data_IF_570220847127
#
_entry.id   IF_570220847127
#
_cell.length_a   1.000
_cell.length_b   1.000
_cell.length_c   1.000
_cell.angle_alpha   90.00
_cell.angle_beta   90.00
_cell.angle_gamma   90.00
#
_symmetry.space_group_name_H-M   'P 1'
#
loop_
_entity.id
_entity.type
_entity.pdbx_description
1 polymer ?
#
# COMPACT_ATOMS: atom_id res chain seq x y z
N UNK A 1 20.76 -20.43 -10.96
CA UNK A 1 20.78 -19.17 -10.48
C UNK A 1 20.41 -17.78 -11.11
N UNK A 2 19.84 -18.06 -12.45
CA UNK A 2 18.82 -16.94 -13.20
C UNK A 2 17.50 -16.89 -12.69
N UNK A 3 17.38 -17.70 -11.84
CA UNK A 3 15.68 -17.37 -11.47
C UNK A 3 15.54 -16.28 -10.75
N UNK A 4 16.75 -16.35 -9.67
CA UNK A 4 17.24 -15.30 -8.03
C UNK A 4 17.13 -13.75 -8.85
N UNK A 5 17.69 -13.60 -9.94
CA UNK A 5 18.20 -12.21 -10.26
C UNK A 5 17.11 -11.61 -11.50
N UNK A 6 16.45 -12.86 -11.97
CA UNK A 6 15.11 -12.49 -12.44
C UNK A 6 14.06 -11.88 -11.83
N UNK A 7 13.69 -12.24 -10.54
CA UNK A 7 12.59 -11.88 -9.61
C UNK A 7 13.52 -10.29 -8.81
N UNK A 8 14.21 -10.41 -8.57
CA UNK A 8 14.91 -8.88 -8.15
C UNK A 8 14.99 -7.94 -9.14
N UNK A 9 15.26 -7.93 -10.47
CA UNK A 9 15.30 -7.16 -11.35
C UNK A 9 13.53 -6.70 -11.86
N UNK A 10 12.74 -7.83 -11.60
CA UNK A 10 10.89 -7.30 -11.90
C UNK A 10 10.90 -6.24 -11.37
N UNK A 11 11.02 -6.55 -9.49
CA UNK A 11 11.10 -5.72 -8.29
C UNK A 11 11.39 -4.42 -8.87
N UNK A 12 12.87 -4.23 -9.29
CA UNK A 12 13.51 -3.15 -9.51
C UNK A 12 13.13 -2.32 -10.97
N UNK A 13 12.43 -2.91 -11.59
CA UNK A 13 11.89 -2.59 -13.34
C UNK A 13 10.48 -1.67 -12.89
N UNK A 14 9.67 -2.30 -11.70
CA UNK A 14 8.51 -1.90 -11.31
C UNK A 14 8.40 -0.28 -10.84
N UNK A 15 9.35 -0.16 -10.48
CA UNK A 15 9.88 1.43 -9.55
C UNK A 15 10.51 2.18 -10.68
N UNK A 16 10.60 1.90 -11.60
CA UNK A 16 11.50 2.32 -12.76
C UNK A 16 10.79 2.80 -13.93
N UNK A 17 9.57 2.76 -14.08
CA UNK A 17 8.77 3.73 -14.72
C UNK A 17 8.99 5.23 -14.70
N UNK A 18 9.11 5.83 -15.83
CA UNK A 18 8.63 7.45 -15.71
C UNK A 18 7.46 8.21 -15.73
N UNK A 19 7.37 8.34 -14.55
CA UNK A 19 5.77 8.98 -14.46
C UNK A 19 5.68 10.42 -15.00
N UNK A 20 4.98 10.50 -15.34
CA UNK A 20 4.34 11.67 -16.26
C UNK A 20 4.82 13.26 -15.72
N UNK A 21 5.79 13.92 -16.68
CA UNK A 21 6.43 14.56 -15.98
C UNK A 21 5.76 16.00 -15.26
N UNK A 22 4.75 15.98 -16.02
CA UNK A 22 3.64 17.14 -15.44
C UNK A 22 3.18 17.59 -14.09
N UNK A 23 3.26 16.18 -13.39
CA UNK A 23 3.01 16.85 -11.35
C UNK A 23 4.11 17.19 -10.95
N UNK A 24 5.45 16.50 -11.95
CA UNK A 24 6.40 16.69 -10.98
C UNK A 24 7.32 18.21 -11.17
N UNK A 25 6.60 19.09 -12.19
CA UNK A 25 7.04 20.54 -12.55
C UNK A 25 6.37 21.28 -11.44
N UNK A 26 4.81 21.25 -10.98
CA UNK A 26 3.83 21.91 -10.32
C UNK A 26 4.67 21.65 -8.67
N UNK A 27 4.92 20.32 -8.51
CA UNK A 27 5.39 20.15 -6.97
C UNK A 27 6.74 20.93 -6.91
N UNK A 28 7.72 20.65 -7.55
CA UNK A 28 9.00 21.18 -7.45
C UNK A 28 8.69 22.85 -7.51
N UNK A 29 8.15 23.77 -8.33
CA UNK A 29 7.86 25.01 -8.01
C UNK A 29 6.88 25.44 -6.91
N UNK A 30 6.07 24.62 -6.43
CA UNK A 30 5.51 24.49 -5.07
C UNK A 30 6.72 24.49 -3.63
N UNK A 31 7.54 23.49 -4.12
CA UNK A 31 8.61 23.84 -3.45
C UNK A 31 9.28 24.85 -3.17
N UNK A 32 9.68 25.37 -4.36
CA UNK A 32 10.75 26.10 -4.08
C UNK A 32 10.41 27.60 -3.60
N UNK A 33 9.00 27.43 -4.17
CA UNK A 33 7.98 28.94 -3.30
C UNK A 33 8.46 28.97 -2.12
N UNK A 34 7.96 27.59 -1.52
CA UNK A 34 8.54 27.46 0.12
C UNK A 34 9.56 27.48 1.33
N UNK A 35 10.75 27.11 0.28
CA UNK A 35 11.93 27.60 0.67
C UNK A 35 12.33 29.05 0.88
N UNK A 36 11.74 30.02 -0.40
CA UNK A 36 11.79 31.79 -0.14
C UNK A 36 10.95 32.44 0.79
N UNK A 37 10.20 31.14 1.21
CA UNK A 37 8.90 32.67 2.01
C UNK A 37 9.50 32.98 3.86
N UNK A 38 10.17 33.90 3.51
CA UNK A 38 10.73 34.22 4.85
C UNK A 38 10.04 35.62 5.79
N UNK A 39 8.92 36.10 5.31
CA UNK A 39 7.87 36.37 6.38
C UNK A 39 6.61 35.88 6.87
N UNK A 40 6.35 36.18 7.94
CA UNK A 40 5.45 36.08 8.87
C UNK A 40 3.92 36.57 8.27
N UNK A 41 4.09 37.20 7.40
CA UNK A 41 2.86 37.66 6.33
C UNK A 41 2.62 37.17 5.47
N UNK A 42 3.63 35.92 5.18
CA UNK A 42 3.57 35.46 3.66
C UNK A 42 2.74 34.30 3.60
N UNK A 43 1.57 34.60 4.18
CA UNK A 43 0.20 33.75 3.69
C UNK A 43 0.60 32.21 4.11
N UNK A 44 0.14 31.58 5.57
CA UNK A 44 0.48 30.29 5.61
C UNK A 44 -0.85 29.70 4.77
N UNK A 45 -1.10 29.75 4.07
CA UNK A 45 -2.10 29.05 2.55
C UNK A 45 -1.29 27.71 2.16
N UNK A 46 -1.34 26.77 2.55
CA UNK A 46 -0.62 25.81 1.87
C UNK A 46 -1.80 25.68 0.00
N UNK A 47 -0.86 25.87 -0.79
CA UNK A 47 -1.54 25.45 -2.36
C UNK A 47 -1.22 23.97 -2.06
N UNK A 48 -1.86 23.12 -2.07
CA UNK A 48 -1.99 21.84 -2.29
C UNK A 48 -2.16 21.17 -3.68
N UNK A 49 -1.92 20.16 -3.98
CA UNK A 49 -2.34 19.79 -5.40
C UNK A 49 -3.55 18.63 -5.66
N UNK A 50 -4.54 19.45 -6.52
CA UNK A 50 -5.24 18.98 -6.90
C UNK A 50 -6.17 17.66 -6.42
N UNK A 51 -4.48 17.00 -6.77
CA UNK A 51 -5.07 14.99 -6.94
C UNK A 51 -4.78 14.99 -5.61
N UNK A 52 -4.38 15.25 -4.03
CA UNK A 52 -4.50 14.66 -3.07
C UNK A 52 -5.33 15.77 -2.38
N UNK A 53 -5.72 16.87 -2.33
CA UNK A 53 -6.24 17.99 -1.82
C UNK A 53 -7.80 18.33 -2.42
N UNK A 54 -7.63 17.55 -3.54
CA UNK A 54 -9.12 17.93 -4.09
C UNK A 54 -10.32 16.81 -3.03
N UNK A 55 -11.74 18.00 -3.42
CA UNK A 55 -12.53 17.50 -2.65
C UNK A 55 -13.55 15.75 -3.03
N UNK A 56 -13.23 16.28 -4.31
CA UNK A 56 -13.87 14.57 -5.61
C UNK A 56 -13.09 13.59 -5.07
N UNK A 57 -11.62 13.76 -5.34
CA UNK A 57 -10.72 12.64 -4.70
C UNK A 57 -10.74 12.11 -3.69
N UNK A 58 -10.85 12.86 -2.29
CA UNK A 58 -11.30 12.42 -1.19
C UNK A 58 -12.78 11.68 -0.89
N UNK A 59 -13.70 12.48 -1.36
CA UNK A 59 -14.97 11.90 -1.11
C UNK A 59 -14.79 10.44 -1.87
N UNK A 60 -14.01 10.32 -3.19
CA UNK A 60 -14.22 8.82 -3.95
C UNK A 60 -13.21 7.67 -3.20
N UNK A 61 -12.11 7.70 -2.48
CA UNK A 61 -11.37 7.12 -2.08
C UNK A 61 -12.31 6.85 -0.41
N UNK A 62 -12.89 7.52 0.36
CA UNK A 62 -13.59 7.57 1.34
C UNK A 62 -14.85 6.51 1.16
N UNK A 63 -15.45 6.99 -0.01
CA UNK A 63 -16.88 6.16 -0.59
C UNK A 63 -15.97 4.76 -1.17
N UNK A 64 -14.74 4.95 -1.73
CA UNK A 64 -14.60 3.26 -1.92
C UNK A 64 -14.51 2.41 -0.65
N UNK A 65 -13.83 3.11 0.20
CA UNK A 65 -13.60 2.26 1.72
C UNK A 65 -14.71 1.89 2.33
N UNK A 66 -15.56 2.71 2.63
CA UNK A 66 -16.85 2.59 2.97
C UNK A 66 -17.95 1.21 2.20
N UNK A 67 -17.96 1.49 1.02
CA UNK A 67 -18.40 0.63 0.14
C UNK A 67 -17.59 -1.44 0.34
N UNK A 68 -16.53 -1.03 -0.11
CA UNK A 68 -15.31 -2.16 0.62
C UNK A 68 -15.66 -2.52 1.77
N UNK A 69 -15.66 -2.05 3.00
CA UNK A 69 -15.75 -2.16 4.25
C UNK A 69 -17.67 -3.30 4.19
N UNK A 70 -18.05 -2.47 3.78
CA UNK A 70 -19.71 -2.74 3.34
C UNK A 70 -19.74 -4.25 2.82
N UNK A 71 -19.39 -4.27 1.81
CA UNK A 71 -18.70 -5.99 0.73
C UNK A 71 -18.58 -6.89 1.64
N UNK A 72 -17.47 -6.43 2.61
CA UNK A 72 -16.66 -7.42 3.43
C UNK A 72 -17.47 -7.86 4.09
N UNK A 73 -18.06 -7.12 4.62
CA UNK A 73 -19.31 -7.27 6.16
C UNK A 73 -20.56 -7.91 5.32
N UNK A 74 -21.29 -7.68 4.58
CA UNK A 74 -22.29 -8.18 4.22
C UNK A 74 -22.73 -8.82 2.96
N UNK A 75 -21.59 -8.78 1.90
CA UNK A 75 -21.70 -9.61 0.97
C UNK A 75 -20.74 -10.87 1.57
N UNK A 76 -21.50 -12.09 0.50
CA UNK A 76 -21.08 -13.24 0.76
C UNK A 76 -20.51 -14.05 -0.66
N UNK A 77 -20.87 -13.62 -1.82
CA UNK A 77 -20.38 -13.83 -2.94
C UNK A 77 -18.80 -13.82 -3.36
N UNK A 78 -18.13 -14.90 -3.42
CA UNK A 78 -16.50 -14.37 -3.34
C UNK A 78 -16.24 -13.41 -5.01
N UNK A 79 -17.04 -13.71 -5.59
CA UNK A 79 -17.15 -12.81 -7.12
C UNK A 79 -17.16 -11.17 -7.03
N UNK A 80 -17.73 -11.14 -6.66
CA UNK A 80 -18.04 -9.39 -6.48
C UNK A 80 -17.69 -8.63 -5.48
N UNK A 81 -16.88 -9.57 -4.30
CA UNK A 81 -15.37 -9.03 -3.46
C UNK A 81 -14.32 -8.87 -4.21
N UNK A 82 -14.07 -10.02 -4.72
CA UNK A 82 -12.65 -10.14 -5.81
C UNK A 82 -12.59 -9.07 -6.64
N UNK A 83 -13.48 -8.68 -7.77
CA UNK A 83 -13.44 -7.43 -8.67
C UNK A 83 -13.27 -6.58 -7.61
N UNK A 84 -14.12 -5.59 -6.62
CA UNK A 84 -13.61 -4.12 -5.67
C UNK A 84 -12.47 -4.47 -4.89
N UNK A 85 -11.69 -6.07 -4.53
CA UNK A 85 -10.28 -5.66 -4.22
C UNK A 85 -9.70 -5.30 -5.28
N UNK A 86 -9.79 -6.18 -6.42
CA UNK A 86 -9.11 -5.86 -7.42
C UNK A 86 -8.82 -4.19 -7.89
N UNK A 87 -9.61 -3.32 -8.49
CA UNK A 87 -10.06 -2.29 -8.22
C UNK A 87 -9.38 -1.32 -7.28
N UNK A 88 -9.46 -1.54 -5.54
CA UNK A 88 -9.21 -1.05 -4.52
C UNK A 88 -7.22 -0.99 -4.44
N UNK A 89 -6.60 -2.17 -5.05
CA UNK A 89 -5.51 -2.71 -5.03
C UNK A 89 -5.00 -1.55 -5.97
N UNK A 90 -5.60 -1.64 -7.17
CA UNK A 90 -5.11 -0.77 -8.32
C UNK A 90 -4.83 0.75 -7.66
N UNK A 91 -5.83 1.69 -7.01
CA UNK A 91 -5.71 2.50 -6.10
C UNK A 91 -4.39 2.78 -4.88
N UNK A 92 -4.58 1.69 -4.48
CA UNK A 92 -3.41 1.44 -3.39
C UNK A 92 -2.37 1.36 -4.39
N UNK A 93 -1.59 0.74 -5.00
CA UNK A 93 -0.49 0.46 -5.74
C UNK A 93 -0.65 1.74 -6.51
N UNK A 94 -1.15 2.71 -7.06
CA UNK A 94 -0.85 4.24 -7.65
C UNK A 94 -0.50 4.96 -6.37
N UNK A 95 -0.88 5.02 -5.11
CA UNK A 95 -0.38 5.76 -4.53
C UNK A 95 0.72 5.45 -3.88
N UNK A 96 1.19 4.06 -3.81
CA UNK A 96 2.43 3.66 -3.42
C UNK A 96 3.45 4.05 -4.55
N UNK A 97 3.46 3.78 -5.96
CA UNK A 97 3.99 4.58 -7.11
C UNK A 97 4.24 6.25 -6.28
N UNK A 98 3.48 6.98 -6.45
CA UNK A 98 3.81 8.16 -6.30
C UNK A 98 4.26 8.63 -4.86
N UNK A 99 4.07 8.11 -4.39
CA UNK A 99 4.69 8.12 -2.93
C UNK A 99 6.46 7.75 -3.12
N UNK A 100 6.95 6.65 -3.51
CA UNK A 100 8.28 6.28 -4.04
C UNK A 100 8.48 7.65 -4.76
N UNK A 101 8.09 7.46 -5.77
CA UNK A 101 8.87 8.41 -6.68
C UNK A 101 9.25 10.11 -6.21
N UNK A 102 7.69 10.43 -5.77
CA UNK A 102 8.31 11.72 -5.38
C UNK A 102 8.76 12.01 -4.39
N UNK A 103 9.02 10.51 -2.78
CA UNK A 103 10.30 10.80 -2.17
C UNK A 103 11.50 10.35 -2.54
N UNK A 104 11.45 9.42 -3.23
CA UNK A 104 12.82 9.85 -4.07
C UNK A 104 13.78 10.92 -4.86
N UNK A 105 12.67 11.46 -5.24
CA UNK A 105 12.99 12.71 -5.61
C UNK A 105 13.35 13.75 -4.54
N UNK A 106 12.86 13.90 -4.02
CA UNK A 106 13.08 14.53 -2.75
C UNK A 106 11.89 15.74 -2.72
N UNK A 107 11.21 15.53 -3.86
CA UNK A 107 10.15 16.68 -4.38
C UNK A 107 8.79 16.41 -3.67
N UNK A 108 8.19 15.80 -2.49
CA UNK A 108 7.57 15.71 -1.60
C UNK A 108 7.08 16.16 -0.67
N UNK A 109 6.47 17.30 0.20
CA UNK A 109 6.07 17.82 1.21
C UNK A 109 5.99 16.53 2.06
N UNK A 110 6.21 17.34 3.50
CA UNK A 110 5.88 16.20 4.72
C UNK A 110 4.34 16.04 5.08
N UNK A 111 3.49 16.97 4.87
CA UNK A 111 1.80 16.67 4.92
C UNK A 111 1.60 15.99 3.17
N UNK A 112 1.94 15.92 2.41
CA UNK A 112 1.60 15.20 1.03
C UNK A 112 1.58 14.14 1.21
N UNK A 113 3.01 13.51 1.73
CA UNK A 113 3.53 12.18 2.15
C UNK A 113 2.41 11.58 3.59
N UNK A 114 2.18 12.47 4.29
CA UNK A 114 1.64 12.36 5.72
C UNK A 114 -0.01 11.84 4.80
N UNK A 115 -0.58 12.48 3.92
CA UNK A 115 -1.91 12.43 3.24
C UNK A 115 -2.06 10.90 2.75
N UNK A 116 -1.00 11.05 1.69
CA UNK A 116 -0.78 9.95 1.04
C UNK A 116 -0.65 8.13 1.75
N UNK A 117 -0.03 8.63 3.13
CA UNK A 117 0.02 7.46 4.01
C UNK A 117 -1.46 7.10 4.67
N UNK A 118 -1.96 7.85 5.13
CA UNK A 118 -3.01 8.11 5.95
C UNK A 118 -3.98 7.03 5.33
N UNK A 119 -4.45 8.13 3.72
CA UNK A 119 -5.07 7.07 2.62
C UNK A 119 -4.58 5.77 2.43
N UNK A 120 -3.46 5.57 2.52
CA UNK A 120 -3.22 3.76 2.19
C UNK A 120 -2.82 3.13 3.73
N UNK A 121 -3.46 3.98 4.45
CA UNK A 121 -3.55 3.14 6.14
C UNK A 121 -5.24 3.08 6.05
N UNK A 122 -6.17 3.49 5.38
CA UNK A 122 -7.45 3.04 5.23
C UNK A 122 -7.70 2.63 4.40
N UNK A 123 -7.12 2.44 3.23
CA UNK A 123 -7.13 0.59 2.73
C UNK A 123 -6.92 -0.48 3.13
N UNK A 124 -6.05 -0.41 4.08
CA UNK A 124 -5.34 -1.17 4.90
C UNK A 124 -6.55 -2.08 5.97
N UNK A 125 -6.95 -0.80 6.27
CA UNK A 125 -7.91 -1.13 7.60
C UNK A 125 -9.53 -1.34 7.03
N UNK A 126 -9.99 -0.84 6.11
CA UNK A 126 -10.94 -1.03 5.48
C UNK A 126 -11.21 -2.25 4.47
N UNK A 127 -10.64 -1.83 3.20
CA UNK A 127 -10.78 -3.24 2.13
C UNK A 127 -10.18 -3.94 1.98
N UNK A 128 -8.58 -4.21 2.93
CA UNK A 128 -7.75 -5.65 3.12
C UNK A 128 -7.75 -5.36 4.81
N UNK A 129 -8.68 -5.40 4.99
CA UNK A 129 -8.68 -5.30 6.64
C UNK A 129 -8.47 -7.49 7.76
N UNK A 130 -8.19 -7.14 8.37
CA UNK A 130 -7.84 -8.38 9.14
C UNK A 130 -9.35 -9.19 9.45
N UNK A 131 -10.46 -8.44 9.13
CA UNK A 131 -11.82 -8.40 9.98
C UNK A 131 -12.56 -8.75 9.07
N UNK A 132 -12.80 -9.64 8.44
CA UNK A 132 -14.71 -9.80 7.48
C UNK A 132 -14.14 -10.95 6.54
N UNK A 133 -15.05 -11.22 5.46
CA UNK A 133 -15.79 -12.41 4.61
C UNK A 133 -14.03 -13.23 4.31
N UNK A 134 -12.99 -12.77 4.22
CA UNK A 134 -11.81 -13.67 4.27
C UNK A 134 -11.00 -14.12 5.40
N UNK A 135 -11.14 -13.46 6.90
CA UNK A 135 -11.24 -13.77 7.86
C UNK A 135 -12.20 -15.27 8.67
N UNK A 136 -13.26 -15.41 7.94
CA UNK A 136 -14.27 -16.40 8.16
C UNK A 136 -13.45 -17.60 7.84
N UNK A 137 -13.80 -19.10 8.99
CA UNK A 137 -12.94 -19.79 8.48
C UNK A 137 -13.13 -20.84 7.22
N UNK A 138 -14.48 -20.03 6.61
CA UNK A 138 -15.11 -21.48 5.59
C UNK A 138 -14.40 -20.41 4.50
N UNK A 139 -14.50 -19.63 4.50
CA UNK A 139 -13.66 -18.67 2.93
C UNK A 139 -11.81 -18.92 2.93
N UNK A 140 -11.36 -19.12 3.96
CA UNK A 140 -10.07 -19.65 3.75
C UNK A 140 -9.31 -20.69 2.76
N UNK A 141 -10.53 -21.27 2.22
CA UNK A 141 -10.07 -21.83 1.14
C UNK A 141 -9.84 -20.98 -0.05
N UNK A 142 -9.98 -19.89 -0.37
CA UNK A 142 -10.14 -18.98 -1.71
C UNK A 142 -8.21 -18.43 -1.65
N UNK A 143 -7.54 -18.54 -0.49
CA UNK A 143 -6.61 -18.10 -0.38
C UNK A 143 -5.18 -18.36 -1.41
N UNK A 144 -4.95 -17.72 -2.15
CA UNK A 144 -3.54 -18.78 -3.28
C UNK A 144 -3.52 -18.13 -4.44
N UNK A 145 -4.55 -16.46 -5.17
CA UNK A 145 -4.34 -16.43 -6.37
C UNK A 145 -3.24 -15.37 -6.33
N UNK A 146 -2.55 -14.82 -7.44
CA UNK A 146 -1.60 -14.05 -7.83
C UNK A 146 -1.95 -12.78 -7.56
N UNK A 147 -3.41 -12.35 -7.80
CA UNK A 147 -3.91 -10.83 -7.05
C UNK A 147 -3.73 -10.92 -5.37
N UNK A 148 -3.60 -11.90 -4.55
CA UNK A 148 -3.59 -12.00 -3.01
C UNK A 148 -2.30 -11.83 -3.10
N UNK A 149 -0.85 -12.33 -3.82
CA UNK A 149 0.21 -12.55 -3.52
C UNK A 149 0.86 -10.59 -3.84
N UNK A 150 0.38 -10.11 -4.69
CA UNK A 150 0.57 -8.91 -4.93
C UNK A 150 -0.15 -7.93 -4.39
N UNK A 151 -1.36 -8.01 -3.39
CA UNK A 151 -1.64 -7.21 -2.48
C UNK A 151 -1.03 -7.31 -1.15
N UNK A 152 -0.73 -8.30 -0.84
CA UNK A 152 0.43 -8.69 0.69
C UNK A 152 1.59 -8.08 0.25
N UNK A 153 2.18 -8.28 -1.53
CA UNK A 153 3.51 -7.36 -1.02
C UNK A 153 3.14 -5.60 -1.05
N UNK A 154 2.25 -4.89 -1.78
CA UNK A 154 2.09 -3.94 -1.99
C UNK A 154 1.21 -3.43 -0.19
N UNK A 155 0.94 -4.09 0.09
CA UNK A 155 0.87 -3.78 1.75
C UNK A 155 2.59 -4.02 2.61
N UNK A 156 2.99 -4.66 2.75
CA UNK A 156 4.70 -4.69 2.69
C UNK A 156 5.28 -3.20 2.41
N UNK A 157 5.23 -3.28 1.34
CA UNK A 157 5.75 -1.44 0.83
C UNK A 157 5.31 -0.42 1.17
N UNK A 158 4.07 -0.49 1.75
CA UNK A 158 3.50 0.67 2.21
C UNK A 158 3.98 0.67 3.74
N UNK A 159 3.31 -0.42 4.55
CA UNK A 159 4.56 -0.25 5.78
C UNK A 159 5.67 -0.08 6.08
N UNK A 160 6.81 -0.47 5.24
CA UNK A 160 8.16 -0.23 5.11
C UNK A 160 8.23 1.40 4.86
N UNK A 161 7.35 2.04 3.50
CA UNK A 161 7.35 3.07 3.78
C UNK A 161 6.66 4.29 4.73
N UNK A 162 5.85 3.71 5.66
CA UNK A 162 5.43 4.21 7.02
C UNK A 162 6.73 4.23 8.10
N UNK A 163 7.03 2.75 8.27
CA UNK A 163 8.32 2.92 9.22
C UNK A 163 9.57 3.84 8.99
N UNK A 164 9.92 3.96 7.16
CA UNK A 164 10.72 5.08 6.89
C UNK A 164 9.95 6.29 7.55
N UNK A 165 8.95 7.25 7.25
CA UNK A 165 8.29 8.04 7.21
C UNK A 165 8.76 8.48 8.81
N UNK A 166 7.71 7.88 9.37
CA UNK A 166 8.07 7.96 10.91
C UNK A 166 9.18 7.74 11.67
N UNK A 167 10.24 7.04 11.02
CA UNK A 167 11.51 7.14 11.63
C UNK A 167 12.89 8.10 11.24
N UNK A 168 12.34 8.50 10.22
CA UNK A 168 13.49 9.45 9.88
C UNK A 168 13.23 10.40 8.72
N UNK A 169 12.33 10.00 7.74
CA UNK A 169 11.50 11.23 6.59
C UNK A 169 10.99 12.22 7.23
N UNK A 170 10.06 12.17 8.15
CA UNK A 170 9.43 13.80 8.58
C UNK A 170 10.53 14.68 8.81
N UNK A 171 11.39 13.91 9.78
CA UNK A 171 12.56 14.39 10.85
C UNK A 171 13.45 15.20 10.03
N UNK A 172 14.10 14.40 8.79
CA UNK A 172 15.42 14.53 8.37
C UNK A 172 15.96 14.24 6.81
N UNK A 173 14.60 13.99 6.11
CA UNK A 173 14.59 13.89 4.58
C UNK A 173 13.69 14.92 4.00
N UNK A 174 12.66 15.10 4.29
CA UNK A 174 11.47 15.54 3.89
C UNK A 174 11.94 17.33 3.94
N UNK A 175 11.32 18.03 2.79
CA UNK A 175 11.16 19.43 3.11
C UNK A 175 9.83 20.28 4.33
N UNK A 176 10.32 20.71 5.42
CA UNK A 176 9.96 21.20 6.05
C UNK A 176 9.04 22.36 6.08
N UNK A 177 8.71 22.79 4.98
CA UNK A 177 8.10 24.08 4.70
C UNK A 177 6.66 24.00 5.51
N UNK A 178 6.10 23.07 5.72
CA UNK A 178 4.64 23.01 6.57
C UNK A 178 4.44 23.17 7.74
N UNK A 179 5.90 22.12 8.50
CA UNK A 179 6.04 22.01 9.60
C UNK A 179 6.32 23.24 10.88
N UNK A 180 6.68 24.67 10.05
CA UNK A 180 6.56 25.64 10.51
C UNK A 180 5.88 26.05 11.62
N UNK A 181 6.19 26.27 12.98
CA UNK A 181 5.34 26.63 14.58
C UNK A 181 4.63 28.23 14.46
N UNK A 182 5.65 28.75 13.36
CA UNK A 182 4.91 30.18 13.37
C UNK A 182 3.45 29.85 12.11
N UNK A 183 3.11 29.18 11.51
CA UNK A 183 1.82 28.51 11.26
C UNK A 183 0.84 27.57 12.06
N UNK A 184 1.53 27.57 12.96
CA UNK A 184 0.40 26.24 14.57
C UNK A 184 0.84 25.10 13.83
N UNK A 185 2.07 24.98 12.72
CA UNK A 185 2.31 23.43 12.92
C UNK A 185 1.56 22.50 12.16
N UNK A 186 1.97 21.09 11.92
CA UNK A 186 1.14 20.05 11.63
C UNK A 186 0.32 19.20 12.69
N UNK A 187 -1.22 19.44 12.04
CA UNK A 187 -2.04 18.83 13.43
C UNK A 187 -2.51 18.01 12.48
N UNK A 188 -2.81 16.71 13.06
CA UNK A 188 -3.77 15.80 12.94
C UNK A 188 -5.05 16.03 13.49
N UNK A 189 -6.35 15.92 12.60
CA UNK A 189 -7.25 15.91 13.48
C UNK A 189 -8.13 14.71 14.04
N UNK A 190 -8.34 13.85 14.74
CA UNK A 190 -9.05 12.86 14.76
C UNK A 190 -10.23 12.80 15.80
N UNK A 191 -10.20 13.76 16.70
CA UNK A 191 -11.59 13.77 17.78
C UNK A 191 -10.82 15.30 18.43
N UNK A 192 -9.80 15.33 18.45
CA UNK A 192 -8.97 16.58 19.13
C UNK A 192 -7.41 16.85 18.14
N UNK A 193 -7.61 18.02 18.27
CA UNK A 193 -6.29 18.22 17.10
C UNK A 193 -5.02 17.83 17.71
N UNK A 194 -4.25 17.16 17.45
CA UNK A 194 -2.95 16.17 17.96
C UNK A 194 -1.55 16.91 17.23
N UNK A 195 -1.04 17.69 17.96
CA UNK A 195 0.12 18.09 17.22
C UNK A 195 1.04 16.82 16.36
N UNK A 196 1.36 16.78 14.93
CA UNK A 196 2.12 15.67 14.47
C UNK A 196 3.35 15.26 15.13
N UNK A 197 4.36 16.11 15.03
CA UNK A 197 5.75 17.05 15.75
C UNK A 197 5.87 15.98 16.87
N UNK A 198 4.60 16.23 17.61
CA UNK A 198 4.65 14.94 19.16
C UNK A 198 5.82 13.70 18.99
N UNK A 199 6.37 13.69 20.01
CA UNK A 199 7.25 11.96 20.08
C UNK A 199 6.17 10.87 20.58
N UNK A 200 5.02 10.83 20.83
CA UNK A 200 4.12 10.16 21.72
C UNK A 200 3.11 9.07 19.83
N UNK A 201 2.95 10.79 19.08
CA UNK A 201 2.49 10.38 18.36
C UNK A 201 3.27 10.00 17.14
N UNK A 202 4.11 9.81 16.68
CA UNK A 202 4.86 9.32 16.09
C UNK A 202 5.62 8.03 16.51
N UNK A 203 5.67 7.48 17.62
CA UNK A 203 6.15 5.99 18.56
C UNK A 203 4.75 5.33 18.00
N UNK A 204 3.38 5.91 18.29
CA UNK A 204 2.30 5.36 18.01
C UNK A 204 2.16 4.47 16.65
N UNK A 205 2.53 5.64 15.94
CA UNK A 205 2.11 4.79 14.03
C UNK A 205 3.74 4.92 13.79
N UNK A 206 4.59 4.58 14.21
CA UNK A 206 5.72 3.85 14.20
C UNK A 206 5.59 2.35 14.52
N UNK A 207 4.67 2.32 15.77
CA UNK A 207 4.96 1.03 16.76
C UNK A 207 3.99 0.00 15.80
N UNK A 208 2.51 0.77 15.14
CA UNK A 208 1.21 0.33 14.03
C UNK A 208 2.18 -0.15 13.21
N UNK A 209 2.93 0.71 12.99
CA UNK A 209 3.19 0.19 11.22
C UNK A 209 4.01 -1.08 11.00
N UNK A 210 5.04 -1.13 11.98
CA UNK A 210 5.99 -2.21 12.44
C UNK A 210 5.01 -3.23 12.56
N UNK A 211 3.87 -3.15 13.68
CA UNK A 211 3.08 -4.43 13.77
C UNK A 211 2.28 -5.23 12.80
N UNK A 212 1.69 -4.09 12.31
CA UNK A 212 0.67 -4.62 10.99
C UNK A 212 2.26 -4.78 9.33
N UNK A 213 3.09 -4.57 9.34
CA UNK A 213 3.93 -5.13 8.46
C UNK A 213 4.60 -6.53 9.08
N UNK A 214 4.89 -6.55 9.88
CA UNK A 214 5.05 -8.11 10.50
C UNK A 214 4.12 -8.86 10.58
N UNK A 215 2.72 -8.89 10.73
CA UNK A 215 1.79 -9.43 10.37
C UNK A 215 2.09 -9.48 8.97
N UNK A 216 1.73 -8.82 7.98
CA UNK A 216 1.84 -8.99 6.48
C UNK A 216 3.09 -9.41 5.66
N UNK A 217 4.33 -9.32 6.35
CA UNK A 217 5.30 -9.78 6.08
C UNK A 217 5.17 -11.12 6.72
N UNK A 218 4.82 -11.80 7.76
CA UNK A 218 4.83 -13.41 8.21
C UNK A 218 3.48 -14.00 6.97
N UNK A 219 2.38 -13.51 6.67
CA UNK A 219 1.52 -14.10 5.66
C UNK A 219 2.04 -14.46 3.99
N UNK A 220 2.79 -12.79 3.54
CA UNK A 220 3.69 -12.98 2.72
C UNK A 220 5.05 -14.31 2.56
N UNK A 221 5.19 -14.36 3.59
CA UNK A 221 6.55 -15.74 3.79
C UNK A 221 5.94 -16.85 3.38
N UNK A 222 4.80 -16.96 4.37
CA UNK A 222 3.97 -18.23 4.38
C UNK A 222 3.31 -18.61 2.63
N UNK A 223 2.99 -17.61 2.14
CA UNK A 223 2.48 -17.92 0.90
C UNK A 223 3.11 -17.76 -0.35
N UNK A 224 5.19 -17.64 0.30
CA UNK A 224 5.77 -17.77 -1.07
C UNK A 224 6.31 -19.08 -0.97
N UNK A 225 6.51 -19.69 0.92
CA UNK A 225 6.55 -21.10 0.77
C UNK A 225 5.74 -21.90 0.41
N UNK A 226 4.20 -21.65 0.41
CA UNK A 226 3.38 -23.05 -0.14
C UNK A 226 3.62 -22.69 -1.95
N UNK A 227 3.78 -21.59 -2.55
CA UNK A 227 4.11 -21.47 -3.76
C UNK A 227 5.37 -21.69 -4.53
N UNK A 228 6.62 -22.00 -3.84
CA UNK A 228 7.80 -23.09 -4.08
C UNK A 228 7.44 -24.26 -3.97
N UNK A 229 6.18 -24.72 -2.86
CA UNK A 229 6.37 -26.13 -2.43
C UNK A 229 5.87 -26.46 -4.01
N UNK A 230 4.69 -26.32 -4.58
CA UNK A 230 3.52 -25.96 -5.39
C UNK A 230 4.46 -25.99 -7.00
N UNK A 231 5.47 -25.10 -7.03
CA UNK A 231 6.10 -25.29 -7.67
C UNK A 231 7.08 -26.33 -7.83
N UNK A 232 7.68 -26.91 -6.45
CA UNK A 232 8.50 -28.13 -6.70
C UNK A 232 7.93 -29.14 -6.98
N UNK A 233 6.60 -29.67 -6.59
CA UNK A 233 5.50 -30.76 -6.62
C UNK A 233 5.58 -30.36 -8.11
N UNK A 234 5.25 -29.36 -8.96
CA UNK A 234 5.19 -29.52 -10.06
C UNK A 234 6.25 -30.09 -10.97
N UNK A 235 7.46 -29.21 -11.03
CA UNK A 235 8.55 -29.87 -11.60
C UNK A 235 8.89 -31.42 -11.50
N UNK A 236 8.76 -31.75 -10.24
CA UNK A 236 9.03 -32.91 -9.79
C UNK A 236 8.25 -34.62 -10.37
N UNK A 237 6.85 -33.68 -10.81
CA UNK A 237 5.85 -34.96 -11.49
C UNK A 237 6.00 -34.52 -12.98
N UNK A 238 5.93 -33.04 -13.39
CA UNK A 238 6.52 -32.82 -14.72
C UNK A 238 7.58 -34.16 -15.24
N UNK A 239 8.59 -34.30 -14.63
CA UNK A 239 9.67 -35.41 -15.43
C UNK A 239 8.94 -36.09 -15.49
N UNK A 240 8.07 -36.65 -15.55
CA UNK A 240 7.38 -38.51 -15.57
C UNK A 240 6.14 -37.87 -16.86
N UNK A 241 5.64 -36.83 -17.70
CA UNK A 241 4.80 -36.55 -18.08
C UNK A 241 5.12 -35.56 -18.93
N UNK A 242 5.86 -35.54 -20.10
CA UNK A 242 5.48 -34.44 -20.98
C UNK A 242 4.93 -34.31 -22.66
N UNK A 243 3.57 -34.60 -22.09
CA UNK A 243 3.04 -34.28 -23.32
C UNK A 243 1.61 -33.46 -22.83
N UNK A 244 1.29 -32.90 -21.69
CA UNK A 244 0.14 -32.07 -21.98
C UNK A 244 0.28 -30.79 -21.50
N UNK A 245 -0.72 -29.75 -22.26
CA UNK A 245 -0.19 -28.39 -22.09
C UNK A 245 -0.86 -27.34 -20.58
N UNK A 246 0.62 -27.22 -20.43
CA UNK A 246 0.78 -25.69 -18.92
C UNK A 246 -0.35 -25.25 -18.59
N UNK A 247 -1.32 -24.89 -19.03
CA UNK A 247 -2.22 -23.89 -18.88
C UNK A 247 -3.68 -24.65 -18.76
N UNK A 248 -3.57 -26.08 -19.13
CA UNK A 248 -5.14 -26.78 -18.96
C UNK A 248 -4.56 -27.58 -17.54
N UNK A 249 -3.56 -28.03 -17.16
CA UNK A 249 -3.74 -29.06 -15.87
C UNK A 249 -3.50 -27.97 -14.54
N UNK A 250 -2.79 -26.61 -14.76
CA UNK A 250 -2.61 -25.29 -13.78
C UNK A 250 -4.08 -25.30 -13.72
N UNK A 251 -5.26 -24.75 -14.65
CA UNK A 251 -6.83 -24.25 -13.97
C UNK A 251 -7.03 -25.70 -13.50
N UNK A 252 -6.68 -26.72 -13.89
CA UNK A 252 -7.69 -28.51 -13.51
C UNK A 252 -7.06 -28.37 -12.06
N UNK A 253 -5.62 -28.35 -11.43
CA UNK A 253 -5.34 -27.99 -10.14
C UNK A 253 -5.88 -27.41 -9.62
N UNK A 254 -5.74 -25.90 -9.44
CA UNK A 254 -6.57 -25.10 -8.82
C UNK A 254 -8.27 -25.16 -8.98
N UNK A 255 -8.71 -25.41 -9.76
CA UNK A 255 -10.31 -26.26 -9.52
C UNK A 255 -10.31 -27.25 -8.64
N UNK A 256 -9.32 -27.96 -8.48
CA UNK A 256 -9.63 -29.67 -7.82
C UNK A 256 -8.54 -29.05 -6.84
N UNK A 257 -7.84 -28.19 -6.49
CA UNK A 257 -7.38 -27.50 -4.80
C UNK A 257 -8.67 -27.25 -3.91
N UNK A 258 -9.50 -28.76 -3.23
CA UNK A 258 -9.68 -28.54 -2.21
C UNK A 258 -9.06 -27.72 -1.35
N UNK A 259 -9.96 -27.32 -0.38
CA UNK A 259 -9.17 -25.77 0.14
C UNK A 259 -8.61 -25.75 1.60
N UNK A 260 -7.41 -25.90 1.68
CA UNK A 260 -6.30 -26.01 2.91
C UNK A 260 -6.84 -26.73 4.18
N UNK A 261 -6.80 -27.94 4.86
CA UNK A 261 -7.29 -28.12 6.33
C UNK A 261 -6.15 -27.54 6.87
N UNK A 262 -6.36 -26.43 7.57
CA UNK A 262 -5.74 -26.10 9.05
C UNK A 262 -6.77 -26.38 10.09
N UNK A 263 -6.89 -27.47 10.39
CA UNK A 263 -6.93 -27.88 11.59
C UNK A 263 -5.79 -27.19 12.86
N UNK A 264 -6.38 -26.00 13.33
CA UNK A 264 -6.00 -24.85 14.46
C UNK A 264 -7.02 -24.57 14.93
#
# INVERSE_FOLDING_TARGET
MAVRDLCLLCLMTLFALPAPSLGVSIQSDIISKCDNATGADDNCSIVGDGDFYGLGVRIGIYASWFASWVSNSFVRDPREICQSLDTNASFLFAIAIVVATFSSSGNIRVIDALILLLLSFGYLLSVMSLWGYRTLPENRKHFGGWGTHFRLMLMNAICAYGIWFWSVGMTDKLPKCNTREQCGGLKLWILVEVPVAGTGIRNLFLAFSCIVGAFYFTMLLAACLALIKLLREMIDNDWKGWRVPFSWRLREKIAKAEPWPLNL
#
